data_IF_903852980546
#
_entry.id   IF_903852980546
#
_cell.length_a   1.000
_cell.length_b   1.000
_cell.length_c   1.000
_cell.angle_alpha   90.00
_cell.angle_beta   90.00
_cell.angle_gamma   90.00
#
_symmetry.space_group_name_H-M   'P 1'
#
loop_
_entity.id
_entity.type
_entity.pdbx_description
1 polymer ?
#
# COMPACT_ATOMS: atom_id res chain seq x y z
N UNK A 1 14.99 -7.03 12.43
CA UNK A 1 15.71 -7.52 11.10
C UNK A 1 16.63 -8.07 11.37
N UNK A 2 17.47 -7.44 12.27
CA UNK A 2 18.87 -8.36 12.78
C UNK A 2 18.59 -10.30 13.39
N UNK A 3 17.26 -10.01 13.97
CA UNK A 3 16.84 -11.34 14.96
C UNK A 3 15.77 -12.41 13.71
N UNK A 4 16.05 -11.99 12.81
CA UNK A 4 14.75 -12.57 11.87
C UNK A 4 13.14 -13.44 12.52
N UNK A 5 12.91 -12.29 13.32
CA UNK A 5 11.60 -12.36 13.93
C UNK A 5 10.42 -12.12 13.18
N UNK A 6 10.98 -10.87 12.23
CA UNK A 6 10.14 -10.36 10.83
C UNK A 6 9.99 -11.41 10.19
N UNK A 7 11.29 -11.61 9.69
CA UNK A 7 11.16 -13.07 8.41
C UNK A 7 10.09 -14.18 8.92
N UNK A 8 10.13 -14.40 10.00
CA UNK A 8 9.46 -16.12 10.85
C UNK A 8 7.91 -15.27 10.69
N UNK A 9 7.88 -14.06 11.69
CA UNK A 9 5.83 -13.35 11.55
C UNK A 9 5.95 -13.81 10.29
N UNK A 10 6.23 -13.28 9.20
CA UNK A 10 5.77 -12.85 7.82
C UNK A 10 5.27 -14.58 7.02
N UNK A 11 6.73 -15.34 7.39
CA UNK A 11 6.67 -16.58 7.01
C UNK A 11 5.30 -17.77 7.04
N UNK A 12 4.78 -17.28 8.72
CA UNK A 12 4.04 -18.09 9.39
C UNK A 12 2.40 -17.28 9.11
N UNK A 13 2.49 -16.68 8.21
CA UNK A 13 0.94 -15.73 7.59
C UNK A 13 0.47 -17.42 6.79
N UNK A 14 -0.68 -17.49 6.97
CA UNK A 14 -1.21 -18.54 6.04
C UNK A 14 -1.47 -17.82 4.60
N UNK A 15 -1.31 -18.56 3.22
CA UNK A 15 -1.23 -18.57 1.99
C UNK A 15 -2.58 -17.80 1.72
N UNK A 16 -4.28 -18.16 2.42
CA UNK A 16 -4.53 -17.25 2.10
C UNK A 16 -4.60 -16.23 2.66
N UNK A 17 -4.30 -15.79 3.71
CA UNK A 17 -4.36 -14.29 4.44
C UNK A 17 -3.48 -13.34 3.62
N UNK A 18 -2.18 -14.01 3.26
CA UNK A 18 -1.22 -13.76 2.10
C UNK A 18 -1.40 -13.05 0.69
N UNK A 19 -2.44 -13.59 0.34
CA UNK A 19 -3.02 -13.47 -1.08
C UNK A 19 -4.31 -12.03 -0.67
N UNK A 20 -4.89 -12.54 0.53
CA UNK A 20 -6.00 -11.43 0.62
C UNK A 20 -5.23 -9.82 1.37
N UNK A 21 -4.01 -9.87 1.96
CA UNK A 21 -3.32 -8.68 2.24
C UNK A 21 -3.01 -8.18 0.98
N UNK A 22 -2.45 -8.74 0.35
CA UNK A 22 -2.12 -7.86 -1.60
C UNK A 22 -2.98 -7.21 -2.12
N UNK A 23 -4.48 -8.24 -1.81
CA UNK A 23 -5.86 -7.54 -2.27
C UNK A 23 -6.66 -6.62 -2.26
N UNK A 24 -6.24 -6.88 -0.36
CA UNK A 24 -6.98 -5.55 0.47
C UNK A 24 -6.67 -4.43 0.24
N UNK A 25 -4.80 -4.33 0.32
CA UNK A 25 -4.49 -3.10 -0.01
C UNK A 25 -4.92 -2.58 -1.97
N UNK A 26 -4.69 -3.32 -2.45
CA UNK A 26 -5.79 -3.13 -3.62
C UNK A 26 -6.30 -2.02 -3.48
N UNK A 27 -7.26 -2.90 -2.72
CA UNK A 27 -8.65 -2.70 -3.13
C UNK A 27 -8.97 -0.87 -1.93
N UNK A 28 -7.91 -1.07 -0.81
CA UNK A 28 -8.16 0.32 -0.18
C UNK A 28 -7.79 1.39 -0.64
N UNK A 29 -6.49 1.59 -2.10
CA UNK A 29 -5.64 2.16 -2.54
C UNK A 29 -6.96 2.78 -3.66
N UNK A 30 -7.78 1.63 -4.27
CA UNK A 30 -8.88 2.08 -4.99
C UNK A 30 -9.81 2.92 -4.34
N UNK A 31 -10.36 2.85 -3.36
CA UNK A 31 -11.57 3.27 -2.42
C UNK A 31 -10.76 4.62 -2.20
N UNK A 32 -9.05 5.02 -2.12
CA UNK A 32 -8.67 6.19 -2.22
C UNK A 32 -8.51 7.03 -3.26
N UNK A 33 -8.46 6.22 -4.61
CA UNK A 33 -8.68 6.92 -5.35
C UNK A 33 -9.42 7.32 -5.90
N UNK A 34 -10.86 6.72 -5.46
CA UNK A 34 -12.39 6.60 -6.03
C UNK A 34 -12.68 8.31 -4.98
N UNK A 35 -11.80 8.39 -3.62
CA UNK A 35 -12.22 9.36 -2.86
C UNK A 35 -11.64 10.41 -3.39
N UNK A 36 -10.46 10.86 -3.60
CA UNK A 36 -9.77 11.56 -3.75
C UNK A 36 -9.94 12.23 -5.28
N UNK A 37 -10.58 11.75 -6.30
CA UNK A 37 -11.12 12.13 -7.54
C UNK A 37 -12.47 12.39 -7.34
N UNK A 38 -13.39 12.42 -6.38
CA UNK A 38 -14.13 12.98 -6.12
C UNK A 38 -15.60 11.97 -6.56
N UNK A 39 -15.12 10.65 -7.34
CA UNK A 39 -16.17 9.92 -8.05
C UNK A 39 -17.10 9.37 -6.66
N UNK A 40 -16.42 8.79 -5.29
CA UNK A 40 -16.60 8.63 -4.31
C UNK A 40 -17.00 9.89 -3.33
N UNK A 41 -17.91 10.31 -2.33
CA UNK A 41 -18.14 11.22 -1.98
C UNK A 41 -18.39 10.62 -0.34
N UNK A 42 -18.48 11.50 0.91
CA UNK A 42 -18.73 11.01 2.28
C UNK A 42 -20.38 11.39 2.48
N UNK A 43 -21.33 9.82 2.86
CA UNK A 43 -22.66 10.03 3.27
C UNK A 43 -23.18 10.26 4.91
N UNK A 44 -24.11 10.52 5.58
CA UNK A 44 -23.97 10.47 7.02
C UNK A 44 -25.13 9.07 6.87
N UNK A 45 -25.79 8.85 5.48
CA UNK A 45 -26.78 7.72 5.14
C UNK A 45 -26.49 6.72 5.32
N UNK A 46 -25.15 6.22 4.55
CA UNK A 46 -24.25 5.30 3.77
C UNK A 46 -23.20 5.10 3.90
N UNK A 47 -22.36 6.36 4.58
CA UNK A 47 -21.10 6.05 4.49
C UNK A 47 -20.23 6.55 3.77
N UNK A 48 -20.86 6.32 2.46
CA UNK A 48 -20.32 7.15 1.27
C UNK A 48 -21.03 6.88 -0.38
N UNK A 49 -21.46 7.90 -1.03
CA UNK A 49 -22.06 7.59 -2.19
C UNK A 49 -21.45 8.61 -3.57
N UNK A 50 -22.08 8.03 -4.47
CA UNK A 50 -21.54 8.80 -5.56
C UNK A 50 -21.84 10.03 -5.77
N UNK A 51 -20.28 10.81 -6.14
CA UNK A 51 -19.81 12.07 -6.29
C UNK A 51 -20.93 12.84 -7.83
N UNK A 52 -20.93 13.86 -7.89
CA UNK A 52 -21.41 14.57 -8.70
C UNK A 52 -20.29 14.41 -9.81
N UNK A 53 -21.27 13.50 -10.93
CA UNK A 53 -20.56 13.11 -12.06
C UNK A 53 -20.12 14.54 -13.26
N UNK A 54 -20.91 15.60 -12.79
CA UNK A 54 -21.01 17.22 -13.39
C UNK A 54 -19.79 17.31 -12.91
N UNK A 55 -19.20 17.54 -11.99
CA UNK A 55 -18.21 18.05 -11.70
C UNK A 55 -16.67 17.65 -12.61
N UNK A 56 -15.74 18.21 -13.51
CA UNK A 56 -14.64 17.91 -14.38
C UNK A 56 -14.05 17.09 -13.86
N UNK A 57 -13.69 17.42 -12.47
CA UNK A 57 -12.79 16.37 -11.71
C UNK A 57 -12.78 14.80 -11.58
N UNK A 58 -14.26 14.55 -11.48
CA UNK A 58 -14.85 13.01 -11.44
C UNK A 58 -14.70 12.87 -12.36
N UNK A 59 -14.97 13.49 -13.98
CA UNK A 59 -14.82 12.98 -14.69
C UNK A 59 -13.55 12.65 -15.40
N UNK A 60 -12.46 13.75 -15.34
CA UNK A 60 -11.35 13.21 -15.68
C UNK A 60 -10.36 12.44 -15.14
N UNK A 61 -10.74 11.87 -13.40
CA UNK A 61 -10.66 10.57 -12.80
C UNK A 61 -10.74 9.66 -13.57
N UNK A 62 -11.67 9.75 -13.99
CA UNK A 62 -12.47 8.16 -14.83
C UNK A 62 -12.18 8.28 -16.21
N UNK A 63 -11.81 9.37 -17.42
CA UNK A 63 -11.13 9.19 -18.64
C UNK A 63 -9.58 9.53 -18.04
N UNK A 64 -9.23 9.13 -16.66
CA UNK A 64 -7.62 9.17 -17.00
C UNK A 64 -7.59 7.27 -16.78
N UNK A 65 -8.31 6.88 -15.81
CA UNK A 65 -8.42 5.34 -16.19
C UNK A 65 -8.56 4.39 -17.14
N UNK A 66 -9.32 4.99 -17.57
CA UNK A 66 -10.03 4.40 -18.98
C UNK A 66 -8.84 4.73 -20.04
N UNK A 67 -8.28 5.85 -20.58
CA UNK A 67 -7.09 5.83 -21.02
C UNK A 67 -6.00 4.65 -20.71
N UNK A 68 -5.54 5.50 -19.24
CA UNK A 68 -4.59 4.34 -18.83
C UNK A 68 -4.70 2.79 -19.05
N UNK A 69 -5.98 1.99 -19.20
CA UNK A 69 -6.82 1.02 -19.32
C UNK A 69 -6.36 0.25 -20.61
N UNK A 70 -6.80 1.47 -21.88
CA UNK A 70 -7.08 1.55 -23.29
C UNK A 70 -5.43 1.37 -23.05
N UNK A 71 -5.20 2.28 -22.78
CA UNK A 71 -3.07 2.33 -23.94
C UNK A 71 -2.56 1.05 -23.16
N UNK A 72 -2.76 0.53 -21.93
CA UNK A 72 -1.93 -0.51 -21.51
C UNK A 72 -2.33 -1.72 -22.02
N UNK A 73 -4.01 -2.01 -22.71
CA UNK A 73 -4.38 -2.69 -23.73
C UNK A 73 -3.41 -3.12 -24.78
N UNK A 74 -3.37 -1.86 -25.55
CA UNK A 74 -2.36 -1.74 -26.59
C UNK A 74 -1.10 -1.96 -26.20
N UNK A 75 -0.80 -2.23 -25.41
CA UNK A 75 1.33 -2.27 -24.62
C UNK A 75 1.66 -1.07 -25.12
N UNK A 76 0.99 -0.02 -24.76
CA UNK A 76 1.65 1.49 -24.74
C UNK A 76 2.43 1.54 -24.10
N UNK A 77 4.05 2.02 -24.28
CA UNK A 77 4.45 2.17 -23.04
C UNK A 77 4.52 3.54 -22.28
N UNK A 78 4.58 2.81 -20.88
CA UNK A 78 4.19 4.78 -20.66
C UNK A 78 2.72 4.93 -20.12
N UNK A 79 1.99 4.01 -20.52
CA UNK A 79 0.25 4.22 -20.33
C UNK A 79 0.01 4.68 -19.41
N UNK A 80 0.68 5.08 -18.03
CA UNK A 80 0.36 5.76 -16.75
C UNK A 80 0.58 7.41 -17.01
N UNK A 81 1.80 7.00 -17.62
CA UNK A 81 2.47 8.96 -17.53
C UNK A 81 1.72 9.68 -18.17
N UNK A 82 1.29 9.09 -19.40
CA UNK A 82 0.86 9.63 -20.67
C UNK A 82 -0.68 9.81 -20.46
N UNK A 83 -1.33 9.31 -20.07
CA UNK A 83 -2.58 9.37 -19.23
C UNK A 83 -2.73 10.61 -18.24
N UNK A 84 -1.86 10.62 -17.28
CA UNK A 84 -1.97 11.13 -16.45
C UNK A 84 -1.45 12.74 -16.83
N UNK A 85 -0.09 12.80 -17.55
CA UNK A 85 -0.22 14.41 -18.42
C UNK A 85 -1.15 14.56 -19.65
N UNK A 86 -1.88 14.00 -19.98
CA UNK A 86 -3.03 14.35 -21.03
C UNK A 86 -4.04 14.79 -20.10
N UNK A 87 -4.42 14.01 -19.07
CA UNK A 87 -5.90 14.90 -17.75
C UNK A 87 -5.07 16.07 -17.23
N UNK A 88 -3.72 16.27 -16.76
CA UNK A 88 -3.36 17.18 -16.17
C UNK A 88 -3.27 18.37 -17.39
N UNK A 89 -2.71 18.30 -18.69
CA UNK A 89 -3.39 19.10 -19.61
C UNK A 89 -4.55 19.49 -19.68
N UNK A 90 -5.66 18.67 -20.15
CA UNK A 90 -6.95 18.95 -19.78
C UNK A 90 -7.66 19.40 -19.07
N UNK A 91 -7.33 19.23 -17.50
CA UNK A 91 -7.71 20.32 -16.47
C UNK A 91 -6.77 21.62 -16.48
N UNK A 92 -5.75 21.64 -17.28
CA UNK A 92 -5.15 23.02 -17.35
C UNK A 92 -5.71 23.65 -18.10
N UNK A 93 -6.24 23.10 -19.55
CA UNK A 93 -7.38 23.80 -20.45
C UNK A 93 -8.62 23.97 -19.80
N UNK A 94 -8.74 23.74 -18.32
CA UNK A 94 -10.29 23.70 -17.61
C UNK A 94 -10.38 24.67 -16.80
N UNK A 95 -9.06 25.29 -16.72
CA UNK A 95 -8.53 26.24 -15.44
C UNK A 95 -8.53 25.84 -14.28
N UNK A 96 -8.31 24.90 -13.83
CA UNK A 96 -8.38 23.64 -12.73
C UNK A 96 -7.06 23.34 -12.37
N UNK A 97 -5.78 24.15 -13.25
CA UNK A 97 -4.50 23.66 -12.71
C UNK A 97 -3.76 25.07 -12.93
N UNK A 98 -3.23 25.64 -11.41
CA UNK A 98 -2.43 26.75 -12.05
C UNK A 98 -1.11 26.61 -12.12
N UNK A 99 -0.12 27.19 -12.71
CA UNK A 99 1.00 27.07 -13.04
C UNK A 99 1.78 27.78 -12.21
N UNK A 100 2.78 27.11 -11.63
CA UNK A 100 3.75 27.30 -10.54
C UNK A 100 5.17 27.40 -10.57
N UNK A 101 5.74 27.15 -11.76
CA UNK A 101 7.14 27.32 -12.23
C UNK A 101 7.50 25.57 -12.81
N UNK A 102 8.40 25.51 -13.53
CA UNK A 102 8.73 24.45 -13.84
C UNK A 102 9.96 23.87 -12.96
N UNK A 103 10.90 24.88 -12.34
CA UNK A 103 12.13 24.41 -11.33
C UNK A 103 12.21 25.26 -10.18
N UNK A 104 12.67 24.53 -8.88
CA UNK A 104 12.90 24.76 -7.53
C UNK A 104 13.92 24.08 -6.96
N UNK A 105 14.56 24.94 -6.44
CA UNK A 105 15.83 24.52 -5.27
C UNK A 105 15.28 23.51 -4.94
N UNK A 106 15.96 22.18 -4.31
CA UNK A 106 14.77 21.76 -2.53
C UNK A 106 15.35 22.16 -2.11
N UNK A 107 14.88 21.68 -0.66
CA UNK A 107 14.22 22.28 0.79
C UNK A 107 15.51 21.96 0.86
N UNK A 108 15.84 23.00 1.96
CA UNK A 108 16.95 22.66 3.24
C UNK A 108 16.55 20.97 4.02
N UNK A 109 17.62 20.66 4.04
CA UNK A 109 17.29 19.81 4.74
C UNK A 109 17.74 19.45 6.38
N UNK A 110 18.43 20.99 6.41
CA UNK A 110 19.19 21.74 7.90
C UNK A 110 18.17 21.00 9.04
N UNK A 111 16.50 21.54 8.88
CA UNK A 111 15.81 21.60 9.80
C UNK A 111 15.60 20.24 10.44
N UNK A 112 15.43 19.21 9.72
CA UNK A 112 15.13 17.40 9.77
C UNK A 112 16.46 16.60 10.27
N UNK A 113 17.55 17.27 9.91
CA UNK A 113 18.51 16.54 9.71
C UNK A 113 18.97 16.19 11.17
N UNK A 114 18.95 14.88 11.82
CA UNK A 114 19.37 14.32 13.12
C UNK A 114 18.60 14.67 14.44
N UNK A 115 16.90 15.16 13.75
CA UNK A 115 16.65 16.29 15.23
C UNK A 115 15.86 14.77 15.60
N UNK A 116 16.18 13.27 15.35
CA UNK A 116 15.36 12.45 16.04
C UNK A 116 15.88 12.60 17.39
N UNK A 117 14.28 12.86 18.70
CA UNK A 117 14.83 12.68 20.12
C UNK A 117 14.94 11.19 20.44
N UNK A 118 15.90 10.52 20.02
CA UNK A 118 16.46 8.90 21.38
C UNK A 118 15.87 9.12 22.40
N UNK A 119 16.23 9.80 23.10
CA UNK A 119 15.29 9.31 24.80
C UNK A 119 14.68 9.77 25.40
N UNK A 120 13.80 10.71 24.36
CA UNK A 120 12.02 10.47 24.98
C UNK A 120 11.77 9.27 24.21
N UNK A 121 11.86 8.57 23.57
CA UNK A 121 11.24 7.47 22.68
C UNK A 121 11.69 6.21 23.91
N UNK A 122 12.68 6.07 24.78
CA UNK A 122 12.60 5.19 26.20
C UNK A 122 11.75 5.45 27.22
N UNK A 123 11.14 6.64 27.36
CA UNK A 123 9.64 6.71 27.96
C UNK A 123 8.75 5.92 28.37
N UNK A 124 8.19 5.19 29.49
CA UNK A 124 6.97 4.34 29.30
C UNK A 124 5.87 4.29 28.55
N UNK A 125 5.21 5.94 28.75
CA UNK A 125 4.15 6.28 27.75
C UNK A 125 4.76 6.11 25.91
N UNK A 126 6.06 6.37 25.83
CA UNK A 126 6.30 6.22 24.26
C UNK A 126 6.76 4.89 24.07
N UNK A 127 6.60 3.96 24.65
CA UNK A 127 7.22 2.32 24.37
C UNK A 127 5.81 2.11 23.38
N UNK A 128 4.55 2.05 23.98
CA UNK A 128 3.19 2.06 23.31
C UNK A 128 2.70 2.12 21.95
N UNK A 129 3.49 3.55 22.02
CA UNK A 129 3.21 4.39 20.36
C UNK A 129 4.26 3.66 19.96
N UNK A 130 5.51 3.28 20.45
CA UNK A 130 6.78 2.89 19.13
C UNK A 130 6.26 1.17 18.57
N UNK A 131 5.54 0.55 19.65
CA UNK A 131 5.74 -0.72 19.69
C UNK A 131 4.39 -0.51 18.18
N UNK A 132 2.99 -0.03 18.61
CA UNK A 132 1.91 0.50 17.59
C UNK A 132 2.93 1.32 16.60
N UNK A 133 2.97 1.82 15.93
CA UNK A 133 3.94 2.10 15.01
C UNK A 133 4.71 1.01 14.43
N UNK A 134 5.29 0.08 14.82
CA UNK A 134 6.56 -1.15 14.39
C UNK A 134 5.37 -1.70 14.02
N UNK A 135 4.03 -2.66 14.60
CA UNK A 135 3.29 -3.53 14.05
C UNK A 135 2.67 -2.71 12.55
N UNK A 136 2.14 -1.26 12.76
CA UNK A 136 1.41 -1.33 11.60
C UNK A 136 2.51 -1.05 10.63
N UNK A 137 3.68 -0.34 10.72
CA UNK A 137 4.95 -0.86 9.11
C UNK A 137 5.11 -1.39 8.98
N UNK A 138 5.21 -2.91 10.08
CA UNK A 138 5.43 -4.05 10.00
C UNK A 138 4.88 -5.04 8.90
N UNK A 139 3.14 -4.95 9.52
CA UNK A 139 2.15 -5.59 8.37
C UNK A 139 2.05 -4.51 7.49
N UNK A 140 2.14 -3.40 7.35
CA UNK A 140 1.99 -2.61 6.16
C UNK A 140 2.91 -2.74 4.81
N UNK A 141 4.34 -2.95 4.66
CA UNK A 141 5.05 -3.56 4.18
C UNK A 141 5.09 -5.19 3.98
N UNK A 142 4.36 -5.76 5.19
CA UNK A 142 4.17 -7.22 4.40
C UNK A 142 3.06 -7.53 3.77
N UNK A 143 1.89 -6.20 3.34
CA UNK A 143 0.86 -6.16 2.73
C UNK A 143 0.90 -5.65 1.40
N UNK A 144 2.10 -4.83 1.27
CA UNK A 144 1.80 -3.81 0.08
C UNK A 144 3.33 -4.89 -0.44
N UNK A 145 4.13 -5.73 -0.03
CA UNK A 145 5.19 -6.29 -0.62
C UNK A 145 4.85 -7.73 -0.94
N UNK A 146 3.86 -8.19 -0.23
CA UNK A 146 3.40 -9.51 -1.06
C UNK A 146 2.47 -8.92 -2.76
N UNK A 147 1.54 -7.84 -2.59
CA UNK A 147 1.22 -7.57 -3.57
C UNK A 147 1.92 -7.12 -4.68
N UNK A 148 2.93 -6.20 -4.59
CA UNK A 148 4.29 -6.27 -5.35
C UNK A 148 4.87 -7.79 -5.81
N UNK A 149 5.35 -8.50 -4.61
CA UNK A 149 5.99 -9.54 -5.09
C UNK A 149 5.09 -11.06 -5.67
N UNK A 150 3.99 -10.70 -5.83
CA UNK A 150 2.83 -11.29 -6.48
C UNK A 150 3.01 -11.13 -7.88
N UNK A 151 2.71 -9.41 -7.92
CA UNK A 151 2.66 -9.42 -9.61
C UNK A 151 3.96 -9.64 -9.98
N UNK A 152 4.90 -9.37 -9.30
CA UNK A 152 6.43 -9.98 -9.96
C UNK A 152 6.69 -11.15 -10.16
N UNK A 153 5.80 -12.21 -10.07
CA UNK A 153 5.88 -13.33 -10.18
C UNK A 153 6.90 -14.18 -9.70
N UNK A 154 7.50 -13.56 -7.95
CA UNK A 154 8.18 -13.56 -6.66
C UNK A 154 7.45 -14.75 -5.80
N UNK A 155 6.13 -15.23 -5.75
CA UNK A 155 5.63 -15.52 -4.79
C UNK A 155 5.96 -17.11 -5.24
N UNK A 156 6.36 -17.94 -4.52
CA UNK A 156 6.36 -19.45 -4.73
C UNK A 156 4.79 -20.08 -4.82
N UNK A 157 4.79 -21.24 -5.12
CA UNK A 157 4.07 -22.20 -4.92
C UNK A 157 3.07 -22.63 -3.62
N UNK A 158 3.77 -22.21 -2.30
CA UNK A 158 4.15 -22.43 -0.87
C UNK A 158 3.67 -21.04 -0.46
N UNK A 159 3.31 -19.77 -1.60
CA UNK A 159 2.44 -18.72 -1.56
C UNK A 159 4.05 -17.50 -0.31
N UNK A 160 5.34 -18.18 -0.47
CA UNK A 160 6.22 -17.75 0.21
C UNK A 160 7.01 -16.32 -0.85
N UNK A 161 7.02 -15.40 -0.33
CA UNK A 161 8.07 -14.73 -1.37
C UNK A 161 9.67 -14.58 -1.31
N UNK A 162 10.40 -14.99 -2.62
CA UNK A 162 11.28 -15.49 -2.97
C UNK A 162 12.33 -14.27 -2.53
N UNK A 163 13.34 -14.33 -1.64
CA UNK A 163 14.43 -13.36 -1.06
C UNK A 163 13.81 -12.60 0.42
N UNK A 164 12.37 -13.12 0.66
CA UNK A 164 12.18 -11.77 1.75
C UNK A 164 13.23 -11.14 2.88
N UNK A 165 14.09 -12.34 2.97
CA UNK A 165 15.11 -11.29 4.38
C UNK A 165 15.92 -10.12 3.69
N UNK A 166 16.03 -10.62 2.17
CA UNK A 166 16.65 -9.22 2.10
C UNK A 166 16.25 -8.12 1.76
N UNK A 167 14.77 -8.40 0.92
CA UNK A 167 14.05 -7.56 0.77
C UNK A 167 13.80 -6.96 1.82
N UNK A 168 13.41 -6.96 3.53
CA UNK A 168 13.30 -6.76 5.06
C UNK A 168 13.78 -5.88 4.83
N UNK A 169 15.68 -6.43 4.72
CA UNK A 169 16.63 -5.81 5.12
C UNK A 169 16.87 -4.63 4.36
N UNK A 170 16.64 -4.31 3.31
CA UNK A 170 16.58 -3.36 2.56
C UNK A 170 15.54 -2.19 3.29
N UNK A 171 14.05 -2.39 3.09
CA UNK A 171 13.50 -1.93 3.95
C UNK A 171 13.73 -1.50 5.47
N UNK A 172 13.94 -2.15 6.25
CA UNK A 172 14.83 -1.71 7.45
C UNK A 172 16.00 -0.61 7.64
N UNK A 173 16.57 -0.85 6.53
CA UNK A 173 17.99 0.12 6.07
C UNK A 173 17.50 1.41 5.55
N UNK A 174 16.45 1.69 4.97
CA UNK A 174 16.32 2.78 4.59
C UNK A 174 15.22 3.50 5.39
N UNK A 175 14.63 2.56 6.55
CA UNK A 175 13.58 3.32 7.21
C UNK A 175 15.09 4.03 8.46
N UNK A 176 15.75 3.04 8.28
CA UNK A 176 16.33 4.28 9.57
C UNK A 176 17.38 5.60 8.87
N UNK A 177 17.95 5.43 7.48
CA UNK A 177 18.40 6.39 6.55
C UNK A 177 17.74 7.46 6.78
N UNK A 178 16.17 6.93 6.65
CA UNK A 178 15.06 7.99 6.61
C UNK A 178 14.64 8.53 7.92
N UNK A 179 15.01 7.94 9.26
CA UNK A 179 14.95 8.51 10.33
C UNK A 179 16.20 9.66 10.55
N UNK A 180 17.12 9.27 10.05
CA UNK A 180 18.29 10.06 10.07
C UNK A 180 18.16 11.80 9.30
N UNK A 181 17.75 11.42 8.24
CA UNK A 181 17.32 12.56 7.46
C UNK A 181 15.81 13.43 7.60
N UNK A 182 14.85 12.55 8.76
CA UNK A 182 14.03 12.94 9.67
C UNK A 182 12.57 13.00 8.57
N UNK A 183 12.53 12.03 7.88
CA UNK A 183 11.51 11.37 7.16
C UNK A 183 10.69 10.47 7.73
N UNK A 184 9.16 10.37 7.91
CA UNK A 184 8.71 8.73 8.10
C UNK A 184 9.63 7.84 7.75
N UNK A 185 9.29 6.49 8.47
CA UNK A 185 9.27 5.40 7.80
C UNK A 185 9.46 4.53 7.01
N UNK A 186 10.17 4.24 5.98
CA UNK A 186 10.35 4.21 4.56
C UNK A 186 9.49 2.96 4.51
N UNK A 187 8.44 2.68 3.18
CA UNK A 187 8.39 1.37 3.16
C UNK A 187 8.16 0.92 1.51
N UNK A 188 7.75 -0.32 1.42
CA UNK A 188 7.28 -0.49 0.24
C UNK A 188 6.39 0.38 -0.68
N UNK A 189 6.40 0.59 -1.79
CA UNK A 189 5.42 0.88 -2.77
C UNK A 189 4.64 0.53 -3.17
N UNK A 190 3.18 0.52 -3.17
CA UNK A 190 2.20 -0.15 -4.11
C UNK A 190 2.59 0.01 -5.35
N UNK A 191 2.91 1.28 -5.56
CA UNK A 191 2.93 1.92 -6.73
C UNK A 191 4.23 1.43 -7.72
N UNK A 192 5.14 0.59 -7.37
CA UNK A 192 5.95 -0.32 -8.18
C UNK A 192 5.57 -1.46 -8.75
N UNK A 193 3.70 -1.95 -8.45
CA UNK A 193 3.44 -3.30 -9.50
C UNK A 193 3.20 -1.90 -11.05
N UNK A 194 2.91 -1.33 -10.85
CA UNK A 194 2.78 -0.45 -12.10
C UNK A 194 4.35 -0.74 -12.83
N UNK A 195 5.20 -0.22 -12.32
CA UNK A 195 6.77 -0.47 -12.47
C UNK A 195 6.96 -2.02 -13.46
N UNK A 196 6.49 -2.94 -12.11
CA UNK A 196 6.62 -4.15 -12.40
C UNK A 196 5.27 -4.81 -13.78
N UNK A 197 4.64 -4.26 -13.85
CA UNK A 197 3.59 -4.09 -15.07
C UNK A 197 4.61 -4.01 -16.23
N UNK A 198 5.04 -3.03 -16.30
CA UNK A 198 5.88 -2.26 -17.26
C UNK A 198 6.99 -3.14 -17.67
N UNK A 199 7.10 -4.34 -17.30
CA UNK A 199 8.37 -5.42 -17.25
C UNK A 199 9.80 -4.74 -16.33
N UNK A 200 9.39 -4.39 -15.33
CA UNK A 200 11.11 -3.76 -14.30
C UNK A 200 10.39 -5.42 -13.34
N UNK A 201 12.18 -6.07 -13.69
CA UNK A 201 12.33 -7.44 -12.86
C UNK A 201 13.49 -7.25 -11.94
N UNK A 202 14.36 -6.10 -12.21
CA UNK A 202 15.47 -6.27 -11.47
C UNK A 202 15.78 -5.07 -10.90
N UNK A 203 16.74 -5.07 -9.91
CA UNK A 203 17.29 -3.90 -8.61
C UNK A 203 17.84 -2.79 -9.42
N UNK A 204 17.95 -2.41 -10.54
CA UNK A 204 17.99 -1.80 -11.92
C UNK A 204 17.07 -0.80 -12.01
N UNK A 205 15.68 -1.58 -11.91
CA UNK A 205 14.45 -0.83 -12.18
C UNK A 205 14.22 0.03 -11.13
N UNK A 206 14.80 -0.47 -9.90
CA UNK A 206 14.77 0.81 -8.42
C UNK A 206 15.42 1.45 -8.24
N UNK A 207 17.18 1.24 -8.33
CA UNK A 207 17.71 2.31 -8.82
C UNK A 207 17.42 3.17 -9.64
N UNK A 208 17.01 2.97 -10.84
CA UNK A 208 16.74 3.95 -11.55
C UNK A 208 15.49 5.05 -11.22
N UNK A 209 14.50 4.24 -10.54
CA UNK A 209 13.16 5.32 -9.67
C UNK A 209 14.06 6.27 -8.48
N UNK A 210 15.15 5.44 -7.83
CA UNK A 210 15.79 6.45 -7.11
C UNK A 210 16.23 8.20 -7.29
N UNK A 211 17.42 7.32 -8.83
CA UNK A 211 17.70 8.80 -9.80
C UNK A 211 16.64 9.66 -10.07
N UNK A 212 15.54 8.97 -10.00
CA UNK A 212 14.26 9.99 -10.79
C UNK A 212 13.55 10.97 -9.56
N UNK A 213 13.53 10.16 -8.49
CA UNK A 213 12.84 10.65 -7.22
C UNK A 213 14.30 12.48 -7.25
N UNK A 214 15.29 11.88 -7.01
CA UNK A 214 16.35 12.45 -6.85
C UNK A 214 16.08 13.99 -7.89
N UNK A 215 16.30 13.50 -9.04
CA UNK A 215 16.01 14.79 -9.98
C UNK A 215 14.63 15.32 -10.26
N UNK A 216 13.39 14.68 -9.48
CA UNK A 216 12.14 15.31 -9.12
C UNK A 216 12.15 16.53 -8.28
N UNK A 217 13.44 16.16 -7.47
CA UNK A 217 13.13 16.60 -6.11
C UNK A 217 13.50 18.41 -6.77
N UNK A 218 14.04 19.00 -8.10
CA UNK A 218 14.45 20.07 -8.43
C UNK A 218 13.44 20.43 -9.40
N UNK A 219 11.98 19.20 -9.86
CA UNK A 219 11.00 19.72 -10.32
C UNK A 219 9.74 19.49 -9.90
N UNK A 220 9.90 19.67 -8.23
CA UNK A 220 8.73 19.83 -7.48
C UNK A 220 7.30 21.05 -7.56
N UNK A 221 8.16 22.00 -8.45
CA UNK A 221 6.73 22.91 -8.56
C UNK A 221 5.77 22.42 -10.11
N UNK A 222 6.90 21.89 -10.98
CA UNK A 222 5.82 21.01 -12.09
C UNK A 222 4.85 19.66 -11.62
N UNK A 223 5.53 18.94 -10.63
CA UNK A 223 5.12 17.58 -9.81
C UNK A 223 4.19 18.20 -8.93
N UNK A 224 3.47 19.32 -8.34
CA UNK A 224 2.71 19.93 -7.50
C UNK A 224 1.59 20.58 -8.14
N UNK A 225 1.92 20.62 -9.82
CA UNK A 225 0.66 21.18 -10.83
C UNK A 225 -0.10 19.59 -11.12
N UNK A 226 0.27 18.39 -10.99
CA UNK A 226 -0.21 17.28 -11.13
C UNK A 226 -1.15 17.25 -9.91
N UNK A 227 -2.74 17.14 -10.20
CA UNK A 227 -4.13 17.53 -9.71
C UNK A 227 -4.64 15.40 -9.39
N UNK A 228 -4.90 16.17 -7.87
CA UNK A 228 -5.04 14.48 -7.65
C UNK A 228 -6.37 13.63 -8.29
N UNK A 229 -7.08 14.30 -9.23
CA UNK A 229 -7.52 13.85 -10.20
C UNK A 229 -7.16 12.79 -11.18
N UNK A 230 -6.08 13.17 -11.42
CA UNK A 230 -5.33 13.03 -12.52
C UNK A 230 -4.17 11.30 -11.59
N UNK A 231 -3.95 11.23 -10.67
CA UNK A 231 -3.03 10.72 -10.17
C UNK A 231 -3.99 9.72 -9.28
N UNK A 232 -6.06 10.07 -9.12
CA UNK A 232 -6.61 8.87 -8.66
C UNK A 232 -6.79 8.38 -9.90
N UNK A 233 -6.96 8.25 -11.24
CA UNK A 233 -7.12 7.13 -12.30
C UNK A 233 -5.73 6.25 -11.81
N UNK A 234 -4.45 6.73 -12.00
CA UNK A 234 -3.60 5.92 -11.74
C UNK A 234 -3.60 4.77 -10.94
N UNK A 235 -4.58 5.43 -9.23
CA UNK A 235 -4.64 4.40 -8.07
C UNK A 235 -5.48 3.31 -8.59
N UNK A 236 -6.45 3.78 -8.96
CA UNK A 236 -7.76 2.79 -9.41
C UNK A 236 -6.83 1.56 -10.51
N UNK A 237 -6.42 2.31 -11.29
CA UNK A 237 -5.75 1.45 -12.26
C UNK A 237 -4.74 0.29 -11.36
N UNK A 238 -3.92 0.97 -10.53
CA UNK A 238 -2.27 -0.17 -9.44
C UNK A 238 -3.41 -1.09 -8.68
N UNK A 239 -4.62 -0.26 -8.04
CA UNK A 239 -5.37 -1.22 -7.34
C UNK A 239 -6.40 -2.49 -8.04
N UNK A 240 -6.61 -2.10 -9.21
CA UNK A 240 -7.09 -3.75 -10.34
C UNK A 240 -5.24 -4.43 -10.58
N UNK A 241 -4.42 -4.10 -11.20
CA UNK A 241 -3.27 -4.94 -10.71
C UNK A 241 -2.82 -6.17 -9.21
N UNK A 242 -3.04 -5.37 -7.87
CA UNK A 242 -2.96 -6.18 -7.38
C UNK A 242 -4.13 -6.61 -6.53
N UNK A 243 -5.28 -6.63 -6.94
CA UNK A 243 -6.38 -7.42 -6.79
C UNK A 243 -6.39 -9.20 -7.20
N UNK A 244 -5.48 -8.91 -8.13
CA UNK A 244 -5.34 -10.12 -9.02
C UNK A 244 -4.97 -11.78 -7.93
N UNK A 245 -4.85 -11.29 -6.92
CA UNK A 245 -4.09 -12.33 -5.83
C UNK A 245 -4.84 -13.29 -5.14
N UNK A 246 -6.30 -12.66 -5.41
CA UNK A 246 -7.54 -13.13 -5.14
C UNK A 246 -7.79 -14.39 -5.79
N UNK A 247 -7.29 -14.78 -6.74
CA UNK A 247 -7.77 -16.10 -7.83
C UNK A 247 -7.13 -16.90 -7.10
N UNK A 248 -5.95 -17.09 -6.39
CA UNK A 248 -5.17 -17.99 -5.09
C UNK A 248 -5.79 -18.36 -4.06
N UNK A 249 -7.08 -17.23 -3.38
CA UNK A 249 -7.30 -17.86 -2.46
C UNK A 249 -8.49 -19.36 -3.04
N UNK A 250 -8.52 -19.95 -1.59
CA UNK A 250 -9.29 -21.27 -2.17
C UNK A 250 -10.60 -21.09 -1.15
N UNK A 251 -11.77 -20.50 -2.32
CA UNK A 251 -13.09 -19.97 -2.15
C UNK A 251 -14.11 -20.93 -1.83
N UNK A 252 -13.42 -23.08 -1.58
CA UNK A 252 -14.16 -24.02 -1.41
C UNK A 252 -14.32 -23.88 0.06
N UNK A 253 -12.66 -23.51 0.57
CA UNK A 253 -12.93 -23.68 1.71
C UNK A 253 -13.27 -22.53 3.08
N UNK A 254 -14.21 -22.74 3.61
CA UNK A 254 -15.14 -21.52 4.26
C UNK A 254 -13.97 -21.05 5.44
N UNK A 255 -13.15 -21.93 5.79
CA UNK A 255 -12.16 -21.71 7.20
C UNK A 255 -10.40 -21.30 6.95
N UNK A 256 -10.77 -20.48 5.12
CA UNK A 256 -9.41 -19.83 4.40
C UNK A 256 -10.22 -18.84 4.03
N UNK A 257 -11.26 -18.84 3.35
CA UNK A 257 -12.01 -17.78 2.71
C UNK A 257 -12.72 -16.68 3.30
N UNK A 258 -13.14 -17.35 3.78
CA UNK A 258 -13.49 -16.16 5.33
C UNK A 258 -12.82 -14.76 6.00
N UNK A 259 -12.01 -15.56 6.46
CA UNK A 259 -10.91 -14.83 7.16
C UNK A 259 -10.40 -13.96 6.10
N UNK A 260 -9.86 -14.47 4.61
CA UNK A 260 -9.74 -13.18 3.55
C UNK A 260 -10.37 -12.67 3.22
N UNK A 261 -11.57 -12.59 3.06
CA UNK A 261 -12.63 -11.91 2.77
C UNK A 261 -12.89 -10.81 3.60
N UNK A 262 -12.62 -10.97 5.43
CA UNK A 262 -12.54 -10.09 6.57
C UNK A 262 -11.55 -9.07 6.19
N UNK A 263 -10.05 -9.53 5.63
CA UNK A 263 -8.90 -9.33 5.68
C UNK A 263 -9.09 -7.87 4.37
N UNK A 264 -9.87 -8.25 3.36
CA UNK A 264 -9.98 -7.55 2.15
C UNK A 264 -10.76 -6.48 2.21
N UNK A 265 -11.97 -6.70 2.82
CA UNK A 265 -12.95 -5.89 3.22
C UNK A 265 -12.71 -5.06 4.23
N UNK A 266 -12.22 -5.40 5.13
CA UNK A 266 -12.27 -4.49 6.64
C UNK A 266 -10.95 -3.23 6.17
N UNK A 267 -9.75 -3.91 5.17
CA UNK A 267 -8.63 -2.54 5.19
C UNK A 267 -9.31 -1.41 4.74
N UNK A 268 -10.22 -0.81 3.77
CA UNK A 268 -10.87 -0.36 2.92
C UNK A 268 -11.67 0.34 4.17
N UNK A 269 -12.58 -0.13 5.06
CA UNK A 269 -13.82 0.35 5.75
C UNK A 269 -12.80 0.79 7.42
N UNK A 270 -12.02 0.29 7.67
CA UNK A 270 -11.00 0.79 8.58
C UNK A 270 -10.29 2.26 8.84
N UNK A 271 -9.68 1.90 7.14
CA UNK A 271 -8.61 2.79 6.59
C UNK A 271 -7.66 2.91 7.44
N UNK A 272 -7.18 1.32 7.36
CA UNK A 272 -6.12 0.73 7.93
C UNK A 272 -6.23 -0.42 7.34
N UNK A 273 -4.67 -0.57 6.92
CA UNK A 273 -4.16 -1.67 6.60
C UNK A 273 -3.67 -2.59 8.00
N UNK A 274 -3.57 -1.97 8.98
CA UNK A 274 -2.87 -2.99 10.00
C UNK A 274 -4.06 -3.93 10.76
N UNK A 275 -5.14 -2.75 10.71
CA UNK A 275 -6.74 -3.39 11.26
C UNK A 275 -7.44 -4.51 10.70
N UNK A 276 -7.07 -4.06 9.02
CA UNK A 276 -7.78 -5.22 8.22
C UNK A 276 -6.93 -6.57 8.34
N UNK A 277 -5.88 -6.72 8.57
CA UNK A 277 -4.79 -7.85 8.46
C UNK A 277 -5.23 -8.55 10.01
N UNK A 278 -5.30 -8.06 11.13
CA UNK A 278 -5.79 -7.72 12.27
C UNK A 278 -7.07 -8.42 12.30
N UNK A 279 -8.07 -7.90 12.17
CA UNK A 279 -8.91 -8.76 11.91
C UNK A 279 -9.26 -10.03 11.32
N UNK A 280 -8.43 -10.00 9.82
CA UNK A 280 -8.38 -11.20 9.11
C UNK A 280 -7.69 -12.48 10.16
N UNK A 281 -6.45 -12.06 11.06
CA UNK A 281 -5.72 -12.86 11.69
C UNK A 281 -6.80 -13.61 12.50
N UNK A 282 -7.60 -12.74 13.45
CA UNK A 282 -8.62 -12.93 14.40
C UNK A 282 -10.08 -14.09 14.24
N UNK A 283 -10.08 -13.74 13.07
CA UNK A 283 -11.63 -14.52 12.33
C UNK A 283 -10.86 -16.01 11.93
N UNK A 284 -9.25 -15.77 10.90
CA UNK A 284 -8.28 -16.98 10.81
C UNK A 284 -8.44 -17.83 11.51
N UNK A 285 -7.77 -17.48 13.02
CA UNK A 285 -7.86 -18.52 14.24
C UNK A 285 -9.14 -18.99 14.96
N UNK A 286 -9.74 -18.16 15.05
CA UNK A 286 -11.42 -18.15 15.71
C UNK A 286 -12.09 -19.31 14.83
N UNK A 287 -12.17 -19.19 13.98
CA UNK A 287 -12.62 -20.60 12.83
C UNK A 287 -11.88 -21.55 12.49
N UNK A 288 -10.71 -21.83 12.43
CA UNK A 288 -9.67 -22.95 12.53
C UNK A 288 -9.77 -23.86 14.24
N UNK A 289 -9.88 -22.70 14.78
CA UNK A 289 -10.24 -23.12 16.30
C UNK A 289 -11.42 -23.56 16.28
N UNK A 290 -12.87 -22.73 16.12
CA UNK A 290 -14.10 -23.56 16.18
C UNK A 290 -14.45 -24.82 15.34
N UNK A 291 -13.55 -24.74 14.27
CA UNK A 291 -13.81 -25.84 13.28
C UNK A 291 -12.30 -27.37 13.56
N UNK A 292 -12.45 -26.79 14.90
CA UNK A 292 -11.44 -28.33 15.48
C UNK A 292 -10.26 -28.44 14.55
N UNK A 293 -9.50 -27.03 13.36
CA UNK A 293 -8.47 -27.57 12.86
C UNK A 293 -7.45 -26.91 13.67
N UNK A 294 -7.08 -27.35 15.13
CA UNK A 294 -5.81 -26.59 15.34
C UNK A 294 -4.71 -27.23 15.37
N UNK A 295 -4.46 -28.23 14.66
CA UNK A 295 -3.26 -28.51 14.17
C UNK A 295 -2.43 -26.83 12.44
N UNK A 296 -3.59 -26.94 12.21
CA UNK A 296 -3.45 -25.73 11.06
C UNK A 296 -2.90 -24.72 11.48
N UNK A 297 -3.04 -24.13 13.12
CA UNK A 297 -2.93 -22.87 13.65
C UNK A 297 -1.20 -22.96 13.65
N UNK A 298 -0.55 -22.10 13.38
CA UNK A 298 0.91 -22.25 14.26
C UNK A 298 0.79 -21.58 15.52
N UNK A 299 1.52 -21.69 16.43
CA UNK A 299 2.13 -20.93 17.75
C UNK A 299 2.14 -19.17 17.74
N UNK A 300 2.92 -19.06 16.31
CA UNK A 300 2.98 -17.96 16.33
C UNK A 300 1.32 -17.35 15.85
N UNK A 301 0.69 -17.71 15.33
CA UNK A 301 -0.36 -17.20 14.87
C UNK A 301 -1.79 -16.94 16.72
N UNK A 302 -1.74 -17.61 17.09
CA UNK A 302 -2.01 -17.82 18.46
C UNK A 302 -1.16 -16.54 19.33
N UNK A 303 0.06 -16.22 18.81
CA UNK A 303 0.27 -14.69 19.66
C UNK A 303 -0.21 -13.43 18.76
N UNK A 304 -0.09 -13.84 17.67
CA UNK A 304 -0.40 -12.61 16.79
C UNK A 304 -1.81 -12.27 16.86
N UNK A 305 -2.99 -13.70 17.27
CA UNK A 305 -4.16 -13.08 17.14
C UNK A 305 -4.42 -12.21 18.86
N UNK A 306 -3.81 -13.16 19.80
CA UNK A 306 -3.81 -12.71 21.59
C UNK A 306 -2.92 -10.88 21.41
N UNK A 307 -2.16 -10.60 20.40
CA UNK A 307 -1.40 -9.10 20.78
C UNK A 307 -2.50 -8.46 20.16
N UNK A 308 -2.56 -9.31 18.45
CA UNK A 308 -4.08 -8.16 18.05
C UNK A 308 -4.97 -7.84 19.02
N UNK A 309 -5.58 -8.79 19.72
CA UNK A 309 -6.87 -8.55 20.49
C UNK A 309 -6.42 -7.42 22.07
N UNK A 310 -5.38 -7.38 22.01
CA UNK A 310 -4.90 -6.91 23.63
C UNK A 310 -4.90 -5.03 22.63
N UNK A 311 -4.65 -5.28 21.52
CA UNK A 311 -4.68 -4.16 20.46
C UNK A 311 -5.77 -3.00 20.77
N UNK A 312 -6.81 -4.16 20.32
CA UNK A 312 -8.50 -3.59 20.45
C UNK A 312 -8.74 -3.35 21.33
N UNK A 313 -8.37 -3.78 23.07
CA UNK A 313 -9.09 -3.38 23.97
C UNK A 313 -8.18 -2.47 24.25
N UNK A 314 -6.88 -2.19 24.32
CA UNK A 314 -6.18 -1.43 25.34
C UNK A 314 -5.49 -0.10 24.51
N UNK A 315 -5.93 0.04 23.53
CA UNK A 315 -5.31 0.88 21.92
C UNK A 315 -6.82 1.20 21.31
#
# INVERSE_FOLDING_TARGET
TLSRVREWLLNSIPASLRYAMGAGVGLFLGIIGLKTSGIIVDSSATLIKLGSLRDPAPLLAAVCFLMIAILSYHRVFGAILISIIAVTLAGWGLDLVHYNGIMSAPPSLAPTWMAMDLKGVFNISMISVVLAFLFVHMFDTAGTLMGVAQRAGLVKADGRIENLSRALKADSASSVFGAVVGVPPVTSYVESAAGVAAGGRTGLTAVTVGVLFVAAMFFAPLAGMIPAYATAGALIYVAMLMMGGMQHINWDEPTDCIPAIVTVIMMPLTFSVADGIALGFISFVALKAGTGKYREISVSLWVLCAIFIAKFIYL
#
